data_IF_641323585257
#
_entry.id   IF_641323585257
#
_cell.length_a   1.000
_cell.length_b   1.000
_cell.length_c   1.000
_cell.angle_alpha   90.00
_cell.angle_beta   90.00
_cell.angle_gamma   90.00
#
_symmetry.space_group_name_H-M   'P 1'
#
loop_
_entity.id
_entity.type
_entity.pdbx_description
1 polymer ?
#
# COMPACT_ATOMS: atom_id res chain seq x y z
N UNK A 1 15.16 -21.13 -12.06
CA UNK A 1 15.24 -22.65 -11.09
C UNK A 1 13.84 -22.78 -11.70
N UNK A 2 13.45 -23.92 -12.62
CA UNK A 2 12.03 -24.75 -12.90
C UNK A 2 11.78 -25.12 -10.98
N UNK A 3 10.01 -24.85 -11.25
CA UNK A 3 9.97 -25.93 -10.12
C UNK A 3 9.30 -27.51 -10.56
N UNK A 4 9.19 -27.98 -9.65
CA UNK A 4 8.84 -29.33 -9.35
C UNK A 4 8.22 -30.14 -10.47
N UNK A 5 8.64 -31.27 -10.72
CA UNK A 5 7.99 -32.12 -11.91
C UNK A 5 6.86 -32.85 -11.25
N UNK A 6 5.31 -32.67 -11.13
CA UNK A 6 4.79 -33.19 -10.89
C UNK A 6 4.09 -34.35 -11.84
N UNK A 7 3.92 -36.22 -11.77
CA UNK A 7 3.60 -36.80 -12.74
C UNK A 7 2.94 -36.93 -14.30
N UNK A 8 3.73 -37.84 -15.06
CA UNK A 8 3.03 -37.87 -16.27
C UNK A 8 1.48 -37.98 -16.26
N UNK A 9 1.00 -37.37 -16.42
CA UNK A 9 -0.75 -37.88 -17.08
C UNK A 9 -0.93 -36.84 -17.73
N UNK A 10 -1.36 -37.33 -18.92
CA UNK A 10 -2.36 -36.93 -20.05
C UNK A 10 -1.84 -35.71 -20.82
N UNK A 11 -1.20 -35.41 -21.39
CA UNK A 11 -1.24 -34.54 -22.87
C UNK A 11 -2.24 -34.53 -23.92
N UNK A 12 -3.02 -34.25 -24.07
CA UNK A 12 -3.71 -33.87 -25.23
C UNK A 12 -3.13 -33.54 -26.74
N UNK A 13 -3.06 -34.08 -27.61
CA UNK A 13 -1.90 -34.28 -28.89
C UNK A 13 -2.81 -32.55 -29.56
N UNK A 14 -2.50 -31.60 -29.26
CA UNK A 14 -2.88 -30.76 -30.02
C UNK A 14 -2.30 -29.08 -29.65
N UNK A 15 -1.87 -29.16 -28.09
CA UNK A 15 -1.31 -28.07 -27.57
C UNK A 15 0.04 -27.59 -27.86
N UNK A 16 0.03 -26.51 -28.80
CA UNK A 16 1.27 -25.72 -28.61
C UNK A 16 1.95 -24.82 -27.29
N UNK A 17 2.65 -25.51 -26.29
CA UNK A 17 3.30 -25.09 -24.94
C UNK A 17 4.47 -23.88 -25.80
N UNK A 18 4.66 -23.31 -26.70
CA UNK A 18 5.98 -22.29 -26.78
C UNK A 18 5.76 -21.26 -26.12
N UNK A 19 4.61 -21.00 -25.58
CA UNK A 19 4.17 -20.03 -24.71
C UNK A 19 3.72 -19.71 -22.93
N UNK A 20 4.94 -20.54 -22.25
CA UNK A 20 5.37 -20.57 -21.00
C UNK A 20 5.13 -19.60 -19.74
N UNK A 21 5.07 -18.14 -20.59
CA UNK A 21 5.07 -17.12 -19.80
C UNK A 21 4.14 -16.60 -18.91
N UNK A 22 2.92 -16.56 -19.75
CA UNK A 22 1.12 -16.53 -19.33
C UNK A 22 1.09 -16.72 -17.70
N UNK A 23 1.72 -17.35 -17.05
CA UNK A 23 1.26 -17.67 -15.71
C UNK A 23 1.40 -16.99 -14.38
N UNK A 24 2.67 -15.82 -14.56
CA UNK A 24 2.73 -15.50 -13.62
C UNK A 24 1.98 -13.75 -13.64
N UNK A 25 1.06 -13.98 -14.33
CA UNK A 25 -0.24 -12.43 -14.42
C UNK A 25 -0.79 -12.73 -13.60
N UNK A 26 -1.24 -13.22 -12.70
CA UNK A 26 -2.66 -13.36 -11.91
C UNK A 26 -2.32 -13.40 -10.28
N UNK A 27 -0.98 -13.44 -9.44
CA UNK A 27 -0.80 -14.07 -8.27
C UNK A 27 0.15 -13.17 -7.43
N UNK A 28 0.75 -11.78 -7.94
CA UNK A 28 1.32 -11.02 -7.70
C UNK A 28 0.85 -9.60 -7.51
N UNK A 29 -0.12 -9.28 -8.60
CA UNK A 29 -1.16 -7.69 -8.57
C UNK A 29 -1.96 -8.31 -7.42
N UNK A 30 -2.64 -8.99 -6.88
CA UNK A 30 -3.88 -9.09 -6.10
C UNK A 30 -3.60 -8.81 -4.75
N UNK A 31 -1.83 -9.49 -4.57
CA UNK A 31 -1.37 -9.43 -3.58
C UNK A 31 -1.18 -7.73 -3.07
N UNK A 32 -0.37 -7.08 -4.38
CA UNK A 32 0.42 -5.67 -4.43
C UNK A 32 -0.92 -4.49 -4.13
N UNK A 33 -2.36 -5.05 -4.55
CA UNK A 33 -3.22 -3.89 -4.40
C UNK A 33 -4.04 -4.40 -3.50
N UNK A 34 -4.14 -5.67 -2.32
CA UNK A 34 -4.53 -5.48 -1.22
C UNK A 34 -4.02 -4.99 -0.10
N UNK A 35 -2.70 -4.91 -0.03
CA UNK A 35 -1.97 -4.35 0.69
C UNK A 35 -1.08 -3.30 1.00
N UNK A 36 -0.69 -3.17 -0.69
CA UNK A 36 0.09 -1.97 -1.13
C UNK A 36 -0.04 -0.88 0.09
N UNK A 37 -1.83 -0.40 -1.15
CA UNK A 37 -2.06 0.96 0.33
C UNK A 37 -2.00 0.77 1.93
N UNK A 38 -1.90 -0.47 2.42
CA UNK A 38 -2.51 -0.62 3.74
C UNK A 38 -0.83 -0.35 4.25
N UNK A 39 0.29 -1.08 3.67
CA UNK A 39 1.37 -0.76 4.56
C UNK A 39 1.90 0.42 4.37
N UNK A 40 1.00 1.47 3.09
CA UNK A 40 1.77 2.12 2.87
C UNK A 40 1.20 3.38 4.18
N UNK A 41 0.36 3.17 4.75
CA UNK A 41 -0.66 3.99 5.40
C UNK A 41 0.52 3.97 7.01
N UNK A 42 -0.04 2.08 7.00
CA UNK A 42 1.30 1.64 8.54
C UNK A 42 2.52 2.38 8.67
N UNK A 43 3.61 2.46 6.78
CA UNK A 43 4.59 3.20 7.22
C UNK A 43 4.66 4.57 7.85
N UNK A 44 3.56 5.19 6.89
CA UNK A 44 3.28 6.79 7.20
C UNK A 44 2.86 7.19 8.87
N UNK A 45 2.51 6.65 9.67
CA UNK A 45 1.99 6.21 10.38
C UNK A 45 3.24 6.56 11.80
N UNK A 46 4.01 5.17 11.23
CA UNK A 46 5.69 4.61 12.37
C UNK A 46 6.61 5.91 12.33
N UNK A 47 6.43 5.90 10.80
CA UNK A 47 7.30 7.42 10.62
C UNK A 47 6.73 8.94 11.38
N UNK A 48 5.74 8.61 10.86
CA UNK A 48 5.34 10.19 12.44
C UNK A 48 4.97 10.17 13.45
N UNK A 49 5.39 8.54 14.27
CA UNK A 49 5.55 8.89 15.04
C UNK A 49 6.89 8.59 15.80
N UNK A 50 7.83 7.96 15.14
CA UNK A 50 8.79 8.43 15.34
C UNK A 50 9.37 9.62 15.30
N UNK A 51 8.80 10.67 14.14
CA UNK A 51 9.28 12.29 14.85
C UNK A 51 8.42 12.62 16.29
N UNK A 52 7.31 12.37 16.33
CA UNK A 52 6.73 12.99 17.45
C UNK A 52 7.74 12.55 18.31
N UNK A 53 7.88 10.97 19.15
CA UNK A 53 8.72 11.02 19.83
C UNK A 53 10.53 11.48 19.95
N UNK A 54 11.01 11.57 19.07
CA UNK A 54 12.21 12.78 18.71
C UNK A 54 12.09 14.05 19.21
N UNK A 55 10.74 14.67 18.84
CA UNK A 55 10.70 15.77 19.61
C UNK A 55 10.32 16.01 20.88
N UNK A 56 9.49 14.78 21.58
CA UNK A 56 8.99 15.02 22.75
C UNK A 56 10.48 14.60 23.54
N UNK A 57 11.47 13.98 22.80
CA UNK A 57 12.59 13.49 23.81
C UNK A 57 13.65 15.05 23.54
N UNK A 58 13.61 15.36 22.91
CA UNK A 58 13.87 17.05 22.65
C UNK A 58 13.63 17.89 23.61
N UNK A 59 12.58 17.55 23.98
CA UNK A 59 11.66 18.60 24.63
C UNK A 59 12.07 18.65 26.02
N UNK A 60 12.02 17.37 26.60
CA UNK A 60 12.48 16.89 28.02
C UNK A 60 14.09 16.86 28.36
N UNK A 61 14.83 16.41 27.09
CA UNK A 61 16.39 17.37 27.29
C UNK A 61 16.30 18.89 27.50
N UNK A 62 15.48 19.21 26.42
CA UNK A 62 15.66 21.00 27.17
C UNK A 62 14.08 21.19 27.91
N UNK A 63 13.74 20.97 29.06
CA UNK A 63 13.00 21.36 29.49
C UNK A 63 13.38 22.28 30.93
N UNK A 64 14.71 21.96 30.84
CA UNK A 64 15.28 22.83 32.08
C UNK A 64 16.41 23.67 31.53
N UNK A 65 16.25 24.11 30.13
CA UNK A 65 16.63 25.18 30.30
C UNK A 65 16.32 26.57 29.72
N UNK A 66 16.52 27.97 30.48
CA UNK A 66 15.56 28.78 30.45
C UNK A 66 15.17 29.42 29.02
N UNK A 67 14.16 29.63 28.93
CA UNK A 67 14.04 30.13 27.38
C UNK A 67 13.38 29.08 26.20
N UNK A 68 13.58 28.13 26.36
CA UNK A 68 13.58 26.82 25.43
C UNK A 68 11.44 26.79 25.40
N UNK A 69 11.46 26.76 24.08
CA UNK A 69 10.25 26.75 23.45
C UNK A 69 9.39 25.26 23.24
N UNK A 70 8.53 24.41 23.71
CA UNK A 70 8.67 22.62 23.16
C UNK A 70 7.77 22.94 21.74
N UNK A 71 8.14 21.99 21.29
CA UNK A 71 7.62 22.13 19.78
C UNK A 71 6.51 20.61 19.79
N UNK A 72 5.63 20.46 19.01
CA UNK A 72 4.79 19.30 19.11
C UNK A 72 4.04 19.30 17.61
N UNK A 73 3.68 17.77 17.19
CA UNK A 73 3.20 17.85 16.00
C UNK A 73 2.15 17.12 16.14
N UNK A 74 0.69 17.91 15.62
CA UNK A 74 -0.48 17.09 15.46
C UNK A 74 -0.45 15.73 14.92
N UNK A 75 -0.51 14.68 15.45
CA UNK A 75 -0.10 13.64 14.63
C UNK A 75 -1.90 13.21 14.47
N UNK A 76 -3.00 13.14 15.10
CA UNK A 76 -4.49 12.75 14.22
C UNK A 76 -4.49 13.55 13.11
N UNK A 77 -4.80 15.09 13.50
CA UNK A 77 -4.46 15.94 11.96
C UNK A 77 -3.73 15.76 10.82
N UNK A 78 -2.77 15.59 10.94
CA UNK A 78 -1.60 14.78 9.39
C UNK A 78 -2.24 13.61 8.87
N UNK A 79 -2.64 12.26 10.17
CA UNK A 79 -3.21 11.64 9.87
C UNK A 79 -4.33 11.21 8.90
N UNK A 80 -5.66 12.12 9.72
CA UNK A 80 -6.68 12.27 8.97
C UNK A 80 -6.56 12.96 7.79
N UNK A 81 -5.28 13.75 7.50
CA UNK A 81 -5.46 14.74 6.33
C UNK A 81 -5.01 13.08 5.06
N UNK A 82 -3.87 12.33 5.60
CA UNK A 82 -3.31 11.40 5.10
C UNK A 82 -4.54 9.90 4.67
N UNK A 83 -5.65 9.75 5.26
CA UNK A 83 -6.50 8.67 5.42
C UNK A 83 -7.58 9.94 4.59
N UNK A 84 -8.37 10.63 4.36
CA UNK A 84 -8.87 11.71 4.00
C UNK A 84 -8.25 11.66 2.01
N UNK A 85 -7.14 11.74 1.60
CA UNK A 85 -6.40 12.12 0.79
C UNK A 85 -6.71 10.20 0.12
N UNK A 86 -6.18 9.55 0.69
CA UNK A 86 -6.76 8.28 -0.07
C UNK A 86 -8.34 7.78 0.12
N UNK A 87 -9.07 7.90 0.65
CA UNK A 87 -10.42 8.10 0.32
C UNK A 87 -11.18 8.20 -0.82
N UNK A 88 -10.73 9.86 -1.31
CA UNK A 88 -10.66 10.74 -2.24
C UNK A 88 -10.09 10.02 -3.55
N UNK A 89 -8.93 9.57 -3.45
CA UNK A 89 -8.22 8.62 -4.45
C UNK A 89 -9.18 7.33 -5.14
N UNK A 90 -9.97 6.64 -3.63
CA UNK A 90 -10.74 5.61 -4.33
C UNK A 90 -12.07 5.95 -4.69
N UNK A 91 -12.14 7.17 -4.85
CA UNK A 91 -13.87 7.69 -5.04
C UNK A 91 -13.26 7.77 -6.48
N UNK A 92 -12.24 8.71 -6.80
CA UNK A 92 -12.25 9.10 -8.26
C UNK A 92 -11.94 7.83 -9.26
N UNK A 93 -11.27 7.10 -8.52
CA UNK A 93 -10.87 5.26 -9.15
C UNK A 93 -12.40 4.88 -9.10
N UNK A 94 -13.32 4.68 -8.08
CA UNK A 94 -14.57 4.25 -8.01
C UNK A 94 -15.54 4.79 -9.71
N UNK A 95 -15.29 6.08 -9.83
CA UNK A 95 -16.35 7.02 -10.44
C UNK A 95 -15.92 6.45 -12.31
N UNK A 96 -14.55 7.06 -12.09
CA UNK A 96 -14.02 6.72 -13.51
C UNK A 96 -14.18 4.89 -14.07
N UNK A 97 -13.85 3.99 -13.35
CA UNK A 97 -14.75 3.02 -13.62
C UNK A 97 -16.05 2.65 -14.18
N UNK A 98 -16.73 3.34 -13.23
CA UNK A 98 -18.09 3.29 -13.70
C UNK A 98 -18.68 4.17 -14.74
N UNK A 99 -18.17 5.30 -15.07
CA UNK A 99 -17.79 5.97 -16.27
C UNK A 99 -17.67 5.25 -17.77
N UNK A 100 -16.70 3.98 -17.62
CA UNK A 100 -16.69 3.26 -18.90
C UNK A 100 -17.28 2.48 -18.99
N UNK A 101 -18.02 1.74 -17.97
CA UNK A 101 -19.26 0.94 -18.52
C UNK A 101 -20.04 1.28 -19.00
N UNK A 102 -19.87 1.02 -20.43
CA UNK A 102 -21.19 1.55 -21.45
C UNK A 102 -22.14 0.16 -21.48
N UNK A 103 -23.20 -0.03 -20.33
CA UNK A 103 -24.05 -1.14 -20.06
C UNK A 103 -25.06 -0.83 -21.70
N UNK A 104 -24.57 -1.72 -22.73
CA UNK A 104 -25.54 -1.84 -23.79
C UNK A 104 -26.17 -3.20 -23.49
N UNK A 105 -27.50 -2.71 -23.20
CA UNK A 105 -28.48 -3.44 -23.84
C UNK A 105 -28.69 -3.99 -25.27
#
# INVERSE_FOLDING_TARGET
>A
MPPVSWGSAFVPSGINWQNTERWDWYCEDYVKTLFGKTIDIVQKALELRSKRNALLASNIANVDTPGYKQKDIDFRKIMDGYMKEMEAGRDRISKAAMKGSRVSF
#
